data_IF_828157192882
#
_entry.id   IF_828157192882
#
_cell.length_a   1.000
_cell.length_b   1.000
_cell.length_c   1.000
_cell.angle_alpha   90.00
_cell.angle_beta   90.00
_cell.angle_gamma   90.00
#
_symmetry.space_group_name_H-M   'P 1'
#
loop_
_entity.id
_entity.type
_entity.pdbx_description
1 polymer ?
#
# COMPACT_ATOMS: atom_id res chain seq x y z
N UNK A 1 -9.49 6.75 -8.99
CA UNK A 1 -8.79 5.69 -10.30
C UNK A 1 -7.29 6.20 -10.45
N UNK A 2 -6.46 5.35 -10.20
CA UNK A 2 -5.12 4.88 -10.66
C UNK A 2 -4.44 5.28 -12.15
N UNK A 3 -4.06 5.33 -12.67
CA UNK A 3 -3.64 5.44 -14.51
C UNK A 3 -2.08 5.89 -14.36
N UNK A 4 -0.92 4.46 -14.92
CA UNK A 4 -0.18 4.51 -15.17
C UNK A 4 0.55 3.75 -16.44
N UNK A 5 0.87 4.62 -17.57
CA UNK A 5 1.09 4.55 -19.10
C UNK A 5 2.30 5.13 -19.19
N UNK A 6 2.79 4.00 -19.87
CA UNK A 6 3.86 3.69 -20.48
C UNK A 6 5.69 3.85 -19.62
N UNK A 7 4.99 3.49 -18.50
CA UNK A 7 6.24 3.55 -17.23
C UNK A 7 7.60 3.09 -17.26
N UNK A 8 8.83 3.72 -17.31
CA UNK A 8 10.17 3.04 -17.67
C UNK A 8 10.79 3.60 -16.00
N UNK A 9 11.18 2.82 -15.71
CA UNK A 9 12.41 2.82 -14.65
C UNK A 9 13.70 2.00 -14.66
N UNK A 10 14.88 3.05 -14.31
CA UNK A 10 16.26 2.02 -14.03
C UNK A 10 17.01 2.77 -13.01
N UNK A 11 17.84 2.23 -12.71
CA UNK A 11 18.59 2.50 -11.81
C UNK A 11 20.12 1.98 -11.99
N UNK A 12 21.19 3.46 -11.94
CA UNK A 12 22.60 3.11 -12.44
C UNK A 12 23.51 2.09 -11.33
N UNK A 13 23.72 0.83 -11.65
CA UNK A 13 25.02 0.14 -11.29
C UNK A 13 25.93 -0.37 -11.53
N UNK A 14 27.25 -0.46 -10.51
CA UNK A 14 28.63 -0.43 -11.27
C UNK A 14 28.78 -1.34 -12.18
N UNK A 15 27.67 -1.96 -13.09
CA UNK A 15 27.50 -3.19 -14.34
C UNK A 15 26.87 -1.87 -15.47
N UNK A 16 26.15 -0.90 -14.89
CA UNK A 16 25.65 -0.55 -15.91
C UNK A 16 24.22 -0.14 -15.22
N UNK A 17 23.41 0.40 -16.21
CA UNK A 17 21.77 0.79 -16.19
C UNK A 17 21.04 -0.52 -15.80
N UNK A 18 20.39 -0.76 -14.84
CA UNK A 18 19.39 -2.14 -14.76
C UNK A 18 17.85 -1.28 -14.94
N UNK A 19 17.22 -1.67 -15.96
CA UNK A 19 16.32 -1.29 -16.32
C UNK A 19 15.44 -2.25 -15.49
N UNK A 20 14.41 -1.82 -14.60
CA UNK A 20 13.50 -2.15 -13.98
C UNK A 20 12.02 -2.59 -14.09
N UNK A 21 11.86 -1.22 -14.68
CA UNK A 21 10.41 -1.24 -15.30
C UNK A 21 10.33 -0.92 -16.84
N UNK A 22 9.67 -1.50 -17.52
CA UNK A 22 10.32 -1.44 -19.33
C UNK A 22 8.64 -0.88 -19.83
N UNK A 23 8.11 0.38 -19.55
CA UNK A 23 6.62 0.51 -20.25
C UNK A 23 5.56 -0.17 -20.31
N UNK A 24 5.39 0.01 -18.67
CA UNK A 24 4.34 -0.84 -17.73
C UNK A 24 2.79 0.30 -18.02
N UNK A 25 1.99 -0.06 -18.06
CA UNK A 25 0.66 0.33 -18.16
C UNK A 25 -0.11 -0.71 -17.39
N UNK A 26 -0.72 0.26 -16.08
CA UNK A 26 -1.82 -0.79 -15.00
C UNK A 26 -3.31 0.81 -15.06
N UNK A 27 -4.12 -0.22 -14.81
CA UNK A 27 -5.64 1.30 -14.52
C UNK A 27 -6.02 0.33 -13.24
N UNK A 28 -6.07 1.41 -11.91
CA UNK A 28 -7.27 0.74 -10.71
C UNK A 28 -8.14 1.57 -10.87
N UNK A 29 -9.34 1.06 -11.10
CA UNK A 29 -10.45 2.29 -10.67
C UNK A 29 -10.85 2.30 -9.22
N UNK A 30 -11.36 3.20 -9.30
CA UNK A 30 -12.16 4.22 -7.88
C UNK A 30 -12.51 3.06 -7.02
N UNK A 31 -12.42 2.87 -5.69
CA UNK A 31 -12.88 2.23 -4.86
C UNK A 31 -12.76 0.68 -5.11
N UNK A 32 -11.25 0.05 -6.11
CA UNK A 32 -11.52 -1.05 -6.64
C UNK A 32 -10.22 -1.72 -5.63
N UNK A 33 -9.91 -2.63 -6.22
CA UNK A 33 -8.61 -3.36 -5.85
C UNK A 33 -7.54 -4.52 -6.61
N UNK A 34 -7.02 -4.02 -6.81
CA UNK A 34 -6.19 -4.93 -7.36
C UNK A 34 -4.52 -4.90 -7.17
N UNK A 35 -4.23 -6.65 -7.00
CA UNK A 35 -3.07 -7.87 -6.88
C UNK A 35 -1.86 -7.00 -8.18
N UNK A 36 -0.95 -7.33 -7.75
CA UNK A 36 0.00 -6.97 -8.22
C UNK A 36 0.97 -8.09 -8.02
N UNK A 37 0.85 -9.03 -8.57
CA UNK A 37 1.81 -10.19 -8.87
C UNK A 37 3.33 -10.23 -9.67
N UNK A 38 4.03 -11.47 -9.10
CA UNK A 38 5.13 -11.48 -10.10
C UNK A 38 6.52 -11.92 -9.19
N UNK A 39 7.69 -12.29 -9.74
CA UNK A 39 8.57 -12.66 -9.18
C UNK A 39 9.53 -12.04 -8.25
N UNK A 40 10.30 -11.86 -7.03
CA UNK A 40 11.56 -11.39 -6.66
C UNK A 40 12.24 -10.40 -7.39
N UNK A 41 12.18 -9.46 -7.92
CA UNK A 41 13.23 -8.38 -7.94
C UNK A 41 12.09 -8.08 -9.47
N UNK A 42 11.17 -8.61 -9.82
CA UNK A 42 10.40 -8.08 -11.03
C UNK A 42 9.71 -6.86 -11.33
N UNK A 43 9.69 -5.97 -10.25
CA UNK A 43 10.00 -4.39 -10.51
C UNK A 43 8.57 -4.14 -9.18
N UNK A 44 7.92 -4.88 -8.64
CA UNK A 44 6.76 -4.91 -8.05
C UNK A 44 6.33 -3.54 -7.34
N UNK A 45 7.86 -3.60 -5.90
CA UNK A 45 8.20 -2.67 -4.75
C UNK A 45 8.25 -1.71 -5.47
N UNK A 46 8.83 -1.37 -6.69
CA UNK A 46 9.44 -0.21 -7.37
C UNK A 46 8.35 0.16 -8.02
N UNK A 47 7.79 -0.09 -8.42
CA UNK A 47 6.63 0.36 -9.24
C UNK A 47 5.21 0.99 -8.03
N UNK A 48 5.12 0.03 -7.08
CA UNK A 48 4.51 1.09 -5.44
C UNK A 48 4.89 1.88 -5.18
N UNK A 49 6.46 1.96 -5.09
CA UNK A 49 7.06 3.27 -4.27
C UNK A 49 6.90 4.70 -5.02
N UNK A 50 6.65 4.10 -6.80
CA UNK A 50 6.60 5.24 -7.74
C UNK A 50 5.11 5.88 -7.75
N UNK A 51 4.35 4.94 -7.60
CA UNK A 51 2.91 5.44 -7.33
C UNK A 51 2.91 5.97 -5.67
N UNK A 52 3.40 5.69 -4.69
CA UNK A 52 3.50 6.03 -3.60
C UNK A 52 4.11 7.75 -3.46
N UNK A 53 4.62 8.35 -4.56
CA UNK A 53 5.38 9.15 -4.93
C UNK A 53 7.26 9.20 -3.83
N UNK A 54 7.71 8.18 -3.83
CA UNK A 54 8.47 7.91 -2.99
C UNK A 54 9.89 7.86 -4.00
N UNK A 55 9.78 7.77 -5.20
CA UNK A 55 10.90 7.44 -6.50
C UNK A 55 10.17 8.43 -7.21
N UNK A 56 10.51 8.95 -8.46
CA UNK A 56 10.64 9.71 -10.06
C UNK A 56 10.56 8.32 -11.08
N UNK A 57 9.60 8.78 -11.72
CA UNK A 57 9.86 7.63 -13.61
C UNK A 57 10.87 8.22 -14.35
N UNK A 58 11.26 7.02 -14.94
CA UNK A 58 12.56 7.83 -16.08
C UNK A 58 11.62 8.65 -17.46
N UNK A 59 10.60 7.62 -17.89
CA UNK A 59 9.24 7.98 -18.78
C UNK A 59 8.43 7.75 -18.50
N UNK A 60 7.07 8.01 -19.15
CA UNK A 60 5.68 7.78 -19.36
C UNK A 60 4.75 8.78 -18.25
N UNK A 61 3.45 8.31 -17.63
CA UNK A 61 3.36 8.64 -16.36
C UNK A 61 2.57 7.76 -15.18
N UNK A 62 2.54 8.80 -14.38
CA UNK A 62 1.46 8.44 -13.26
C UNK A 62 0.30 9.43 -12.65
N UNK A 63 -0.80 8.86 -12.95
CA UNK A 63 -2.15 9.72 -12.64
C UNK A 63 -2.51 9.20 -11.37
N UNK A 64 -3.20 9.77 -10.46
CA UNK A 64 -3.80 9.47 -9.60
C UNK A 64 -4.87 10.41 -8.82
N UNK A 65 -6.53 10.03 -9.45
CA UNK A 65 -7.32 11.18 -9.64
C UNK A 65 -6.81 12.40 -9.83
N UNK A 66 -6.91 13.60 -9.51
CA UNK A 66 -6.59 14.61 -10.76
C UNK A 66 -5.40 14.44 -10.45
N UNK A 67 -4.05 14.17 -9.64
CA UNK A 67 -2.92 14.75 -9.51
C UNK A 67 -1.81 13.73 -10.64
N UNK A 68 -1.51 14.48 -11.11
CA UNK A 68 -0.16 13.50 -12.31
C UNK A 68 1.40 13.85 -11.06
N UNK A 69 1.67 12.43 -10.94
CA UNK A 69 2.96 12.12 -9.75
C UNK A 69 3.84 12.62 -10.86
N UNK A 70 4.09 12.34 -11.59
CA UNK A 70 5.16 12.54 -12.37
C UNK A 70 5.30 14.37 -12.97
N UNK A 71 5.10 15.16 -12.60
CA UNK A 71 4.76 16.30 -12.91
C UNK A 71 5.17 17.24 -11.33
N UNK A 72 4.92 16.60 -10.51
CA UNK A 72 5.06 17.35 -8.98
C UNK A 72 6.46 17.16 -8.15
N UNK A 73 6.75 18.58 -7.34
CA UNK A 73 7.62 18.68 -6.88
C UNK A 73 7.61 17.71 -5.58
N UNK A 74 8.97 17.89 -4.80
CA UNK A 74 9.02 16.59 -4.06
C UNK A 74 8.12 17.49 -2.81
N UNK A 75 8.10 18.97 -2.49
CA UNK A 75 7.28 19.06 -1.58
C UNK A 75 5.26 18.48 -1.57
N UNK A 76 5.13 18.99 -2.96
CA UNK A 76 3.72 18.41 -3.50
C UNK A 76 3.75 16.83 -3.42
N UNK A 77 4.61 15.75 -3.55
CA UNK A 77 4.64 14.40 -3.68
C UNK A 77 4.77 14.30 -1.55
N UNK A 78 5.26 14.79 -0.94
CA UNK A 78 5.24 14.70 -0.09
C UNK A 78 4.22 15.04 1.00
N UNK A 79 3.50 16.07 0.41
CA UNK A 79 2.12 16.36 0.75
C UNK A 79 0.60 15.26 0.35
N UNK A 80 1.39 14.52 -0.88
CA UNK A 80 0.36 13.64 -1.59
C UNK A 80 0.69 12.65 -0.33
N UNK A 81 1.57 12.19 -0.27
CA UNK A 81 2.26 10.68 0.77
C UNK A 81 1.26 11.23 1.80
N UNK A 82 1.32 12.64 2.49
CA UNK A 82 1.10 12.84 4.00
C UNK A 82 -0.46 12.45 3.61
N UNK A 83 -1.76 12.77 2.90
CA UNK A 83 -2.97 13.57 2.83
C UNK A 83 -3.67 12.11 2.24
N UNK A 84 -3.21 12.00 0.55
CA UNK A 84 -3.70 11.19 0.03
C UNK A 84 -3.42 9.61 -0.37
N UNK A 85 -2.38 8.81 0.68
CA UNK A 85 -2.46 8.00 0.59
C UNK A 85 -2.24 7.13 1.81
N UNK A 86 -2.84 5.76 1.84
CA UNK A 86 -1.85 5.12 3.30
C UNK A 86 -0.81 3.70 2.65
N UNK A 87 0.30 3.93 3.17
CA UNK A 87 1.19 2.52 2.96
C UNK A 87 0.56 1.62 3.75
N UNK A 88 0.70 -0.06 3.70
CA UNK A 88 1.01 -0.69 5.00
C UNK A 88 2.27 -1.36 4.06
N UNK A 89 3.39 -1.57 4.72
CA UNK A 89 4.48 -2.76 4.49
C UNK A 89 3.92 -3.86 5.16
N UNK A 90 5.21 -4.92 4.43
CA UNK A 90 5.80 -6.58 4.88
C UNK A 90 5.92 -6.44 6.35
N UNK A 91 7.14 -5.40 6.84
CA UNK A 91 7.70 -5.01 8.06
C UNK A 91 6.31 -3.79 8.35
N UNK A 92 5.81 -3.97 9.62
CA UNK A 92 4.88 -3.28 10.30
C UNK A 92 5.45 -1.92 10.21
N UNK A 93 6.75 -1.66 10.41
CA UNK A 93 6.41 -0.16 10.44
C UNK A 93 6.26 0.99 11.71
N UNK A 94 5.90 0.50 12.65
CA UNK A 94 5.42 0.83 13.73
C UNK A 94 6.61 1.75 14.43
N UNK A 95 5.96 2.94 15.02
CA UNK A 95 6.74 3.47 15.92
C UNK A 95 6.80 3.15 17.07
N UNK A 96 8.13 2.52 17.25
CA UNK A 96 8.41 1.62 18.49
C UNK A 96 8.23 2.60 19.96
N UNK A 97 8.91 3.33 20.06
CA UNK A 97 8.45 4.74 21.03
C UNK A 97 6.91 5.33 21.32
N UNK A 98 5.83 5.07 20.46
CA UNK A 98 4.71 4.98 20.84
C UNK A 98 3.67 3.94 21.19
N UNK A 99 2.53 4.19 21.89
CA UNK A 99 1.30 2.94 21.95
C UNK A 99 0.79 2.94 20.94
N UNK A 100 -0.04 2.02 21.08
CA UNK A 100 -1.28 1.53 19.93
C UNK A 100 -1.97 2.58 19.72
N UNK A 101 -2.47 3.15 20.65
CA UNK A 101 -3.66 4.30 20.14
C UNK A 101 -2.94 5.76 19.15
N UNK A 102 -1.78 5.96 19.83
CA UNK A 102 -0.35 7.00 18.84
C UNK A 102 -0.17 6.93 17.54
N UNK A 103 0.08 5.32 17.46
CA UNK A 103 0.19 4.61 16.27
C UNK A 103 -0.83 5.04 15.57
N UNK A 104 -2.00 4.50 15.90
CA UNK A 104 -3.15 4.49 14.91
C UNK A 104 -3.59 6.02 14.69
N UNK A 105 -3.38 7.08 15.35
CA UNK A 105 -3.49 8.25 15.04
C UNK A 105 -2.52 9.14 13.99
N UNK A 106 -1.19 8.68 13.96
CA UNK A 106 -0.33 9.23 14.09
C UNK A 106 -0.52 10.19 12.22
N UNK A 107 -0.66 9.07 11.71
CA UNK A 107 -0.90 9.65 10.04
C UNK A 107 -2.50 10.69 10.05
N UNK A 108 -3.03 10.04 10.77
CA UNK A 108 -4.19 10.74 10.85
C UNK A 108 -3.87 12.60 11.37
N UNK A 109 -3.21 12.76 12.05
CA UNK A 109 -2.54 13.95 12.58
C UNK A 109 -1.76 14.35 12.00
N UNK A 110 -0.57 13.56 11.14
CA UNK A 110 0.18 14.61 10.41
C UNK A 110 -1.10 15.11 9.16
N UNK A 111 -2.01 14.24 8.69
CA UNK A 111 -2.92 14.91 7.52
C UNK A 111 -3.48 16.26 7.85
N UNK A 112 -3.69 16.49 9.23
CA UNK A 112 -4.48 17.25 9.78
C UNK A 112 -5.79 17.19 9.56
N UNK A 113 -6.13 15.22 9.37
CA UNK A 113 -7.41 14.65 9.47
C UNK A 113 -7.90 14.00 10.27
N UNK A 114 -7.20 14.31 11.34
CA UNK A 114 -7.36 13.32 13.01
C UNK A 114 -8.95 13.28 13.26
N UNK A 115 -10.07 12.04 13.00
CA UNK A 115 -11.12 12.36 13.75
C UNK A 115 -11.65 11.11 14.65
N UNK A 116 -11.72 11.76 16.13
CA UNK A 116 -11.79 10.97 17.32
C UNK A 116 -12.80 9.82 16.77
N UNK A 117 -13.70 9.99 16.14
CA UNK A 117 -15.24 8.75 15.96
C UNK A 117 -14.59 8.21 15.39
N UNK A 118 -14.11 8.64 14.21
CA UNK A 118 -13.50 7.25 13.00
C UNK A 118 -12.22 6.12 13.46
N UNK A 119 -11.74 6.57 14.56
CA UNK A 119 -10.64 6.35 15.15
C UNK A 119 -11.11 5.63 16.09
N UNK A 120 -12.32 5.73 16.67
CA UNK A 120 -12.75 4.27 17.59
C UNK A 120 -13.46 3.21 17.13
N UNK A 121 -14.25 3.83 15.61
CA UNK A 121 -14.79 2.79 14.78
C UNK A 121 -13.48 1.97 14.35
N UNK A 122 -11.99 2.42 14.28
CA UNK A 122 -11.09 1.60 13.39
C UNK A 122 -10.55 1.01 14.38
N UNK A 123 -10.66 1.10 16.05
CA UNK A 123 -10.46 0.72 17.15
C UNK A 123 -11.02 -0.70 17.33
N UNK A 124 -12.30 -0.37 17.54
CA UNK A 124 -13.39 -1.21 17.28
C UNK A 124 -13.07 -2.36 16.57
N UNK A 125 -13.19 -1.96 15.22
CA UNK A 125 -13.55 -2.95 14.14
C UNK A 125 -12.05 -3.81 13.78
N UNK A 126 -10.83 -3.42 14.47
CA UNK A 126 -9.45 -4.54 14.09
C UNK A 126 -9.18 -4.78 15.40
N UNK A 127 -10.20 -4.87 16.26
CA UNK A 127 -9.84 -5.40 17.73
C UNK A 127 -9.13 -5.30 18.74
N UNK A 128 -8.24 -4.05 18.78
CA UNK A 128 -7.68 -2.95 18.97
C UNK A 128 -7.57 -2.70 20.72
N UNK A 129 -9.06 -2.48 21.56
CA UNK A 129 -9.50 -1.71 23.05
C UNK A 129 -8.78 -2.14 23.33
N UNK A 130 -8.25 -3.29 23.90
CA UNK A 130 -7.57 -3.42 24.86
C UNK A 130 -6.19 -3.68 25.13
N UNK A 131 -5.72 -3.08 24.00
CA UNK A 131 -4.02 -3.13 23.56
C UNK A 131 -3.78 -1.45 23.42
N UNK A 132 -4.73 -0.33 23.29
CA UNK A 132 -4.32 1.00 23.24
C UNK A 132 -3.05 1.44 23.86
N UNK A 133 -2.70 1.06 25.04
CA UNK A 133 -1.58 1.34 26.26
C UNK A 133 -0.29 0.17 25.95
N UNK A 134 -0.46 -0.57 24.88
CA UNK A 134 0.61 -0.76 25.06
C UNK A 134 1.57 -0.77 23.95
N UNK A 135 2.58 -1.34 24.18
CA UNK A 135 4.17 -0.53 22.71
C UNK A 135 3.95 -1.82 21.93
N UNK A 136 4.34 -1.21 20.35
CA UNK A 136 4.56 -2.64 19.74
C UNK A 136 5.57 -4.05 19.63
N UNK A 137 6.32 -3.56 20.78
CA UNK A 137 7.26 -4.77 21.12
C UNK A 137 6.48 -5.87 21.87
N UNK A 138 5.29 -5.48 22.49
CA UNK A 138 4.22 -5.65 23.49
C UNK A 138 3.18 -6.72 22.34
N UNK A 139 2.96 -7.05 21.26
CA UNK A 139 2.25 -7.29 19.92
C UNK A 139 2.62 -8.59 19.56
N UNK A 140 1.42 -9.15 19.25
CA UNK A 140 1.96 -10.35 18.32
C UNK A 140 2.15 -9.61 16.74
N UNK A 141 2.44 -10.51 16.19
CA UNK A 141 2.72 -9.81 14.73
C UNK A 141 1.40 -10.03 13.94
N UNK A 142 0.47 -10.19 14.12
CA UNK A 142 -1.16 -10.33 13.59
C UNK A 142 -1.47 -9.05 14.31
N UNK A 143 -1.27 -8.67 15.35
CA UNK A 143 -1.39 -7.36 16.32
C UNK A 143 -1.15 -6.07 16.02
N UNK A 144 0.45 -5.91 15.41
CA UNK A 144 1.31 -5.40 14.74
C UNK A 144 0.52 -4.95 13.37
N UNK A 145 0.58 -5.42 12.57
CA UNK A 145 -0.21 -5.54 11.14
C UNK A 145 -1.53 -5.07 11.75
N UNK A 146 -2.01 -5.18 12.33
CA UNK A 146 -3.48 -4.80 12.29
C UNK A 146 -3.34 -3.07 13.00
N UNK A 147 -2.49 -2.80 13.47
CA UNK A 147 -2.28 -1.27 14.08
C UNK A 147 -1.70 -0.68 12.84
N UNK A 148 -0.86 -1.07 11.88
CA UNK A 148 -0.53 -0.65 10.49
C UNK A 148 -1.47 -0.29 9.58
N UNK A 149 -2.18 -1.02 9.59
CA UNK A 149 -3.50 -1.02 8.98
C UNK A 149 -4.16 0.18 9.21
N UNK A 150 -4.87 -0.07 10.23
CA UNK A 150 -5.15 0.86 11.00
C UNK A 150 -5.09 2.35 10.85
N UNK A 151 -3.31 2.57 11.11
CA UNK A 151 -2.56 3.75 11.02
C UNK A 151 -2.51 4.24 9.59
N UNK A 152 -2.41 3.36 8.98
CA UNK A 152 -3.03 3.63 7.19
C UNK A 152 -4.14 4.54 6.73
N UNK A 153 -5.12 3.53 7.47
CA UNK A 153 -6.90 4.47 7.22
C UNK A 153 -6.85 5.41 8.14
N UNK A 154 -6.50 5.55 8.66
CA UNK A 154 -6.64 6.57 10.01
C UNK A 154 -7.34 7.83 9.52
N UNK A 155 -6.41 8.45 8.36
CA UNK A 155 -6.49 9.64 7.44
C UNK A 155 -7.79 9.44 6.27
N UNK A 156 -8.29 8.24 6.08
CA UNK A 156 -9.03 8.18 5.01
C UNK A 156 -8.41 8.33 3.95
N UNK A 157 -7.74 7.55 3.58
CA UNK A 157 -6.78 7.74 2.06
C UNK A 157 -8.00 7.29 0.82
N UNK A 158 -7.27 8.15 -0.05
CA UNK A 158 -8.49 7.85 -1.23
C UNK A 158 -7.64 6.57 -2.03
N UNK A 159 -6.62 6.29 -1.73
CA UNK A 159 -5.57 5.25 -2.59
C UNK A 159 -4.62 4.26 -1.10
N UNK A 160 -4.88 3.22 -1.26
CA UNK A 160 -4.23 1.94 0.08
C UNK A 160 -3.32 1.25 -1.39
N UNK A 161 -1.71 1.99 -0.17
CA UNK A 161 -0.51 1.19 -0.93
C UNK A 161 -0.18 -0.35 0.06
N UNK A 162 -0.04 -1.30 -0.41
CA UNK A 162 0.14 -2.54 0.31
C UNK A 162 1.38 -4.01 0.02
N UNK A 163 2.90 -3.41 0.67
CA UNK A 163 3.40 -4.40 -0.04
C UNK A 163 3.39 -5.82 0.93
N UNK A 164 3.35 -6.53 0.85
CA UNK A 164 3.34 -8.10 1.42
C UNK A 164 2.70 -7.52 2.48
N UNK A 165 1.71 -7.29 2.41
CA UNK A 165 0.86 -7.25 4.01
C UNK A 165 0.79 -8.39 5.16
N UNK A 166 1.44 -9.39 4.52
CA UNK A 166 0.71 -10.75 5.42
C UNK A 166 2.01 -11.71 5.27
N UNK A 167 2.67 -11.29 4.63
CA UNK A 167 4.50 -11.96 3.70
C UNK A 167 5.01 -12.09 5.56
N UNK A 168 4.62 -11.47 6.42
CA UNK A 168 5.26 -11.94 7.71
C UNK A 168 4.51 -12.69 9.01
N UNK A 169 3.55 -13.05 8.34
CA UNK A 169 2.23 -13.75 9.00
C UNK A 169 2.34 -15.26 8.83
N UNK A 170 1.87 -16.05 10.15
CA UNK A 170 1.09 -17.80 9.61
C UNK A 170 0.17 -17.16 8.80
N UNK A 171 0.02 -18.36 8.12
CA UNK A 171 -1.54 -18.57 7.55
C UNK A 171 -2.47 -18.38 7.77
N UNK A 172 -2.55 -18.75 8.79
CA UNK A 172 -4.05 -17.80 9.46
C UNK A 172 -4.36 -17.18 9.82
N UNK A 173 -3.39 -16.51 10.38
CA UNK A 173 -3.19 -14.79 10.90
C UNK A 173 -3.19 -14.20 9.46
N UNK A 174 -2.78 -14.09 8.88
CA UNK A 174 -2.64 -13.88 7.04
C UNK A 174 -4.18 -13.79 6.48
N UNK A 175 -4.88 -15.16 6.41
CA UNK A 175 -6.21 -14.90 6.19
C UNK A 175 -7.24 -13.71 6.87
N UNK A 176 -6.94 -13.77 8.50
CA UNK A 176 -8.28 -13.19 9.33
C UNK A 176 -7.53 -11.76 9.17
N UNK A 177 -6.48 -11.32 8.88
CA UNK A 177 -5.95 -9.77 8.66
C UNK A 177 -6.07 -9.11 7.15
N UNK A 178 -6.11 -9.87 6.37
CA UNK A 178 -6.67 -10.04 4.78
C UNK A 178 -8.38 -9.70 4.61
N UNK A 179 -8.64 -10.80 5.56
CA UNK A 179 -10.42 -10.32 5.61
C UNK A 179 -10.47 -8.81 6.24
N UNK A 180 -10.16 -8.69 7.21
CA UNK A 180 -10.75 -7.84 8.42
C UNK A 180 -9.89 -6.33 7.09
N UNK A 181 -9.06 -6.11 6.46
CA UNK A 181 -8.50 -5.39 5.89
C UNK A 181 -9.44 -5.03 4.58
N UNK A 182 -9.96 -6.24 3.87
CA UNK A 182 -10.73 -6.07 2.55
C UNK A 182 -11.82 -5.53 3.12
N UNK A 183 -12.59 -5.97 4.63
CA UNK A 183 -14.06 -6.03 5.03
C UNK A 183 -14.39 -3.88 5.43
N UNK A 184 -12.77 -3.52 5.70
CA UNK A 184 -12.91 -2.14 6.73
C UNK A 184 -12.30 -1.49 5.19
N UNK A 185 -12.52 -2.03 3.85
CA UNK A 185 -12.41 -0.65 2.59
C UNK A 185 -14.30 -1.34 2.14
N UNK A 186 -14.38 -2.03 2.01
CA UNK A 186 -16.08 -2.71 1.59
C UNK A 186 -16.85 -1.22 1.34
N UNK A 187 -16.68 -0.58 2.56
CA UNK A 187 -17.99 0.74 2.81
C UNK A 187 -16.82 1.97 3.03
N UNK A 188 -15.97 2.24 2.03
CA UNK A 188 -14.84 3.06 2.38
C UNK A 188 -14.27 3.78 0.54
N UNK A 189 -14.25 4.81 -0.08
CA UNK A 189 -13.83 5.14 -0.97
C UNK A 189 -12.42 4.98 -1.77
N UNK A 190 -11.79 4.07 -0.89
CA UNK A 190 -10.46 4.00 -1.12
C UNK A 190 -10.22 2.38 -1.48
N UNK A 191 -8.97 3.04 -2.97
CA UNK A 191 -8.91 2.01 -3.66
C UNK A 191 -7.49 1.51 -3.46
N UNK A 192 -7.20 0.20 -3.31
CA UNK A 192 -6.31 -0.54 -3.02
C UNK A 192 -5.50 -1.49 -4.34
N UNK A 193 -4.09 -0.94 -4.00
CA UNK A 193 -2.87 -1.42 -4.75
C UNK A 193 -2.28 -2.67 -4.03
N UNK A 194 -2.18 -3.90 -4.01
CA UNK A 194 -1.39 -4.93 -3.59
C UNK A 194 -0.30 -5.35 -3.79
N UNK A 195 0.98 -5.51 -3.71
CA UNK A 195 1.93 -6.09 -4.24
C UNK A 195 1.52 -8.10 -3.38
N UNK A 196 1.71 -8.94 -3.88
CA UNK A 196 1.59 -10.09 -3.23
C UNK A 196 2.43 -11.06 -4.31
N UNK A 197 3.09 -12.02 -3.66
CA UNK A 197 3.30 -13.19 -4.50
C UNK A 197 2.88 -14.30 -4.12
N UNK A 198 1.88 -14.33 -3.27
CA UNK A 198 0.78 -14.87 -2.74
C UNK A 198 -0.71 -15.37 -3.60
N UNK A 199 -0.53 -16.10 -4.54
CA UNK A 199 -1.76 -16.64 -5.41
C UNK A 199 -3.00 -16.35 -4.65
N UNK A 200 -3.05 -16.88 -3.17
CA UNK A 200 -4.53 -17.05 -2.88
C UNK A 200 -4.54 -15.48 -2.10
N UNK A 201 -3.84 -15.02 -1.74
CA UNK A 201 -4.32 -13.55 -1.72
C UNK A 201 -4.84 -12.62 -2.60
N UNK A 202 -4.06 -12.91 -3.55
CA UNK A 202 -4.52 -12.49 -5.02
C UNK A 202 -6.10 -12.02 -5.59
N UNK A 203 -6.14 -13.68 -5.09
CA UNK A 203 -7.76 -14.46 -5.84
C UNK A 203 -9.09 -13.67 -5.21
N UNK A 204 -8.24 -13.04 -3.85
CA UNK A 204 -10.05 -12.46 -2.89
C UNK A 204 -9.90 -10.90 -3.66
N UNK A 205 -9.04 -10.06 -4.24
CA UNK A 205 -9.35 -8.94 -4.57
C UNK A 205 -9.85 -8.79 -6.46
N UNK A 206 -10.11 -7.32 -6.27
CA UNK A 206 -10.88 -7.53 -7.85
C UNK A 206 -10.69 -7.78 -8.94
N UNK A 207 -9.35 -7.69 -9.01
CA UNK A 207 -8.32 -7.94 -10.40
C UNK A 207 -7.04 -8.23 -9.87
N UNK A 208 -6.08 -8.49 -10.77
CA UNK A 208 -4.85 -9.19 -10.81
C UNK A 208 -4.14 -9.33 -11.69
N UNK A 209 -2.82 -8.42 -11.60
CA UNK A 209 -2.05 -8.55 -13.10
C UNK A 209 -1.01 -9.03 -12.68
N UNK A 210 0.19 -9.29 -13.17
CA UNK A 210 1.88 -10.17 -13.19
C UNK A 210 2.21 -8.94 -14.01
N UNK A 211 3.46 -8.69 -13.17
CA UNK A 211 4.68 -8.40 -13.20
C UNK A 211 5.94 -9.00 -13.88
N UNK A 212 5.83 -9.39 -14.44
CA UNK A 212 7.55 -10.30 -15.11
C UNK A 212 8.41 -9.34 -15.56
N UNK A 213 9.72 -9.09 -15.24
CA UNK A 213 10.80 -8.73 -16.26
C UNK A 213 10.35 -7.27 -16.31
N UNK A 214 9.82 -6.70 -15.55
CA UNK A 214 9.14 -5.42 -15.94
C UNK A 214 8.34 -4.83 -16.70
N UNK A 215 7.88 -5.87 -16.74
CA UNK A 215 6.73 -5.99 -18.17
C UNK A 215 5.39 -6.40 -17.19
N UNK A 216 4.17 -5.77 -17.43
CA UNK A 216 3.29 -6.49 -17.00
C UNK A 216 3.08 -7.78 -18.61
N UNK A 217 2.56 -8.97 -17.80
CA UNK A 217 1.68 -9.98 -18.92
C UNK A 217 0.53 -10.09 -19.01
N UNK A 218 0.52 -10.03 -20.60
CA UNK A 218 -0.74 -10.02 -21.29
C UNK A 218 -1.48 -11.22 -20.30
N UNK A 219 -3.02 -10.89 -20.15
CA UNK A 219 -4.08 -11.23 -19.46
C UNK A 219 -4.29 -13.16 -20.01
N UNK A 220 -3.79 -13.68 -21.42
CA UNK A 220 -3.58 -14.39 -22.02
C UNK A 220 -2.31 -15.16 -22.15
N UNK A 221 -0.93 -14.83 -21.64
CA UNK A 221 -0.45 -16.24 -21.31
C UNK A 221 -0.42 -16.58 -20.21
N UNK A 222 -0.84 -17.84 -20.30
CA UNK A 222 -0.04 -18.85 -19.26
C UNK A 222 -0.16 -20.82 -19.84
#
# INVERSE_FOLDING_TARGET
>A
MLQVQGVFKSYATPQGPLAVLQGVDLQLEHGSSLALMGESGSGKSTLLHLVAGLDQIDRGSIRAGRHRLDQMSEAQLAHWRRTEIGLVFQQFNLISSLPVEDNLAFQARLAGRYDPAWQAQLIERLGLGALLKRYPEQLSGGQQQRVAIGRALASRPGLLLADEPTGNLDEATSDEVLQLLLDLLKNTPTSLLMVTHSPRVAARLATRVVLHCGRLADAGER
#
